data_IF_259264421432
#
_entry.id   IF_259264421432
#
_cell.length_a   1.000
_cell.length_b   1.000
_cell.length_c   1.000
_cell.angle_alpha   90.00
_cell.angle_beta   90.00
_cell.angle_gamma   90.00
#
_symmetry.space_group_name_H-M   'P 1'
#
loop_
_entity.id
_entity.type
_entity.pdbx_description
1 polymer ?
#
# COMPACT_ATOMS: atom_id res chain seq x y z
N UNK A 1 -3.49 -62.78 35.51
CA UNK A 1 -2.49 -62.33 34.32
C UNK A 1 -3.53 -61.53 33.00
N UNK A 2 -4.81 -60.98 33.68
CA UNK A 2 -5.21 -59.57 32.47
C UNK A 2 -4.54 -58.54 32.90
N UNK A 3 -4.42 -58.07 33.76
CA UNK A 3 -3.92 -56.70 34.21
C UNK A 3 -2.71 -56.28 33.71
N UNK A 4 -1.88 -56.43 32.98
CA UNK A 4 -0.33 -56.26 32.64
C UNK A 4 -0.96 -55.14 30.97
N UNK A 5 -1.33 -56.36 30.68
CA UNK A 5 -1.67 -55.86 28.99
C UNK A 5 -2.41 -54.35 28.75
N UNK A 6 -3.19 -53.96 29.52
CA UNK A 6 -4.18 -53.03 29.68
C UNK A 6 -3.10 -51.55 29.81
N UNK A 7 -2.48 -51.63 31.09
CA UNK A 7 -1.30 -50.85 31.14
C UNK A 7 -0.52 -50.23 30.02
N UNK A 8 0.05 -51.16 29.61
CA UNK A 8 0.53 -50.95 28.69
C UNK A 8 0.13 -50.39 27.60
N UNK A 9 -1.31 -50.35 26.86
CA UNK A 9 -1.51 -50.26 26.47
C UNK A 9 -2.43 -48.64 26.68
N UNK A 10 -2.76 -48.02 27.67
CA UNK A 10 -3.00 -46.80 28.04
C UNK A 10 -1.30 -46.34 28.02
N UNK A 11 -0.48 -46.53 28.49
CA UNK A 11 0.45 -45.45 27.87
C UNK A 11 0.99 -45.63 26.86
N UNK A 12 1.06 -46.46 25.45
CA UNK A 12 1.12 -46.14 24.21
C UNK A 12 0.24 -45.19 23.91
N UNK A 13 -1.08 -45.21 24.01
CA UNK A 13 -2.08 -44.21 23.89
C UNK A 13 -1.60 -42.77 24.41
N UNK A 14 -1.86 -42.58 25.33
CA UNK A 14 -1.14 -41.59 26.64
C UNK A 14 0.07 -40.89 25.09
N UNK A 15 1.19 -41.37 24.99
CA UNK A 15 2.36 -41.20 24.04
C UNK A 15 1.68 -40.53 22.58
N UNK A 16 0.67 -40.89 21.80
CA UNK A 16 0.69 -41.19 20.52
C UNK A 16 -0.46 -39.53 20.82
N UNK A 17 -1.50 -39.79 21.76
CA UNK A 17 -2.09 -38.03 22.00
C UNK A 17 -1.09 -37.21 22.01
N UNK A 18 -0.24 -37.28 23.34
CA UNK A 18 1.15 -35.81 23.34
C UNK A 18 1.78 -35.81 22.42
N UNK A 19 2.23 -36.72 21.36
CA UNK A 19 2.27 -36.65 19.90
C UNK A 19 1.86 -36.13 19.28
N UNK A 20 0.66 -36.00 19.56
CA UNK A 20 -0.65 -35.74 18.16
C UNK A 20 -0.72 -33.79 18.30
N UNK A 21 -0.71 -33.52 19.76
CA UNK A 21 -1.22 -32.38 20.11
C UNK A 21 0.34 -31.27 19.88
N UNK A 22 1.36 -31.89 20.47
CA UNK A 22 2.55 -31.35 20.34
C UNK A 22 2.79 -31.26 18.34
N UNK A 23 2.35 -31.57 17.36
CA UNK A 23 2.18 -31.54 16.19
C UNK A 23 1.29 -30.53 15.30
N UNK A 24 0.64 -29.87 16.28
CA UNK A 24 -0.23 -28.72 16.08
C UNK A 24 0.82 -27.90 15.95
N UNK A 25 1.42 -27.76 15.13
CA UNK A 25 2.19 -26.16 14.76
C UNK A 25 0.88 -25.54 13.52
N UNK A 26 0.77 -24.71 14.46
CA UNK A 26 -0.37 -23.79 13.52
C UNK A 26 0.08 -23.69 12.56
N UNK A 27 -0.56 -23.98 11.42
CA UNK A 27 -0.18 -24.32 9.85
C UNK A 27 -1.17 -22.37 10.18
N UNK A 28 0.09 -21.43 9.90
CA UNK A 28 -0.98 -20.05 9.93
C UNK A 28 -0.48 -20.10 8.35
N UNK A 29 -1.76 -20.36 7.54
CA UNK A 29 -2.28 -20.28 6.50
C UNK A 29 -1.82 -18.74 5.93
N UNK A 30 -0.73 -18.52 5.73
CA UNK A 30 0.23 -17.20 5.51
C UNK A 30 -0.54 -16.27 4.02
N UNK A 31 -1.91 -16.50 4.04
CA UNK A 31 -2.52 -15.93 2.83
C UNK A 31 -2.72 -14.53 2.71
N UNK A 32 -2.70 -13.72 2.03
CA UNK A 32 -3.04 -12.01 2.33
C UNK A 32 -3.86 -11.85 0.97
N UNK A 33 -5.08 -10.65 1.31
CA UNK A 33 -5.99 -10.57 0.08
C UNK A 33 -5.57 -9.37 -0.66
N UNK A 34 -5.47 -9.59 -1.60
CA UNK A 34 -5.50 -8.72 -3.12
C UNK A 34 -6.43 -8.13 -3.52
N UNK A 35 -7.24 -7.34 -3.44
CA UNK A 35 -8.39 -6.68 -3.64
C UNK A 35 -9.67 -7.86 -3.24
N UNK A 36 -9.36 -8.25 -2.05
CA UNK A 36 -10.61 -8.82 -1.06
C UNK A 36 -10.31 -10.53 -1.71
N UNK A 37 -9.20 -10.76 -2.45
CA UNK A 37 -9.19 -12.20 -2.79
C UNK A 37 -7.94 -12.75 -2.26
N UNK A 38 -8.05 -13.74 -1.68
CA UNK A 38 -6.95 -14.72 -0.96
C UNK A 38 -5.54 -15.27 -2.04
N UNK A 39 -4.65 -14.01 -3.09
CA UNK A 39 -4.28 -14.14 -4.00
C UNK A 39 -2.54 -13.74 -3.56
N UNK A 40 -2.50 -13.85 -2.86
CA UNK A 40 -1.19 -13.40 -1.90
C UNK A 40 -0.35 -14.01 -0.51
N UNK A 41 0.75 -13.93 -0.18
CA UNK A 41 1.63 -14.01 0.25
C UNK A 41 2.51 -12.68 1.26
N UNK A 42 2.62 -12.60 2.25
CA UNK A 42 3.11 -11.24 2.85
C UNK A 42 4.93 -11.72 2.96
N UNK A 43 5.58 -11.07 2.66
CA UNK A 43 6.42 -11.18 2.13
C UNK A 43 7.63 -9.83 2.70
N UNK A 44 8.47 -9.88 3.10
CA UNK A 44 9.42 -8.37 3.71
C UNK A 44 10.43 -8.05 2.82
N UNK A 45 10.61 -6.34 2.93
CA UNK A 45 11.30 -6.06 2.03
C UNK A 45 12.91 -6.90 0.94
N UNK A 46 13.32 -7.02 1.93
CA UNK A 46 14.69 -7.90 1.87
C UNK A 46 13.95 -8.77 0.52
N UNK A 47 13.10 -9.07 0.61
CA UNK A 47 12.49 -10.69 0.05
C UNK A 47 12.13 -10.51 -1.43
N UNK A 48 11.73 -9.00 -1.75
CA UNK A 48 10.73 -8.55 -2.81
C UNK A 48 11.40 -7.54 -3.41
N UNK A 49 12.74 -7.12 -2.81
CA UNK A 49 13.13 -5.81 -4.01
C UNK A 49 13.72 -5.93 -4.87
N UNK A 50 14.08 -7.41 -5.47
CA UNK A 50 13.98 -7.54 -7.07
C UNK A 50 12.69 -8.00 -7.66
N UNK A 51 11.82 -8.25 -6.72
CA UNK A 51 10.47 -8.55 -7.66
C UNK A 51 9.51 -7.46 -7.74
N UNK A 52 9.42 -5.94 -7.47
CA UNK A 52 9.17 -5.04 -7.54
C UNK A 52 9.80 -3.90 -7.48
N UNK A 53 10.78 -3.63 -8.57
CA UNK A 53 11.65 -2.84 -9.54
C UNK A 53 11.28 -1.23 -9.10
N UNK A 54 9.43 -1.50 -9.68
CA UNK A 54 8.91 0.53 -9.60
C UNK A 54 8.48 0.04 -8.18
N UNK A 55 7.65 -0.74 -7.61
CA UNK A 55 6.85 -0.35 -6.79
C UNK A 55 8.02 0.15 -5.59
N UNK A 56 9.00 -0.74 -5.50
CA UNK A 56 9.89 -0.64 -4.08
C UNK A 56 10.32 0.42 -3.74
N UNK A 57 10.57 1.72 -4.00
CA UNK A 57 11.06 3.25 -3.61
C UNK A 57 10.05 3.46 -2.66
N UNK A 58 8.46 3.03 -2.87
CA UNK A 58 7.43 3.53 -1.80
C UNK A 58 6.65 2.53 -0.77
N UNK A 59 7.09 1.12 -1.16
CA UNK A 59 6.91 0.08 -0.41
C UNK A 59 8.08 -0.76 0.14
N UNK A 60 7.99 -0.27 1.26
CA UNK A 60 8.91 0.08 2.38
C UNK A 60 8.90 -1.34 3.74
N UNK A 61 7.60 -2.03 3.52
CA UNK A 61 6.87 -2.65 4.77
C UNK A 61 7.11 -4.19 4.37
N UNK A 62 6.51 -4.89 5.12
CA UNK A 62 5.85 -6.31 4.71
C UNK A 62 4.58 -5.84 3.69
N UNK A 63 4.91 -6.32 2.99
CA UNK A 63 3.38 -5.89 1.54
C UNK A 63 2.98 -8.08 1.04
N UNK A 64 1.93 -7.43 0.78
CA UNK A 64 0.70 -8.86 0.25
C UNK A 64 1.24 -8.33 -1.45
N UNK A 65 1.89 -9.68 -1.56
CA UNK A 65 2.49 -10.01 -3.05
C UNK A 65 1.99 -11.28 -3.83
N UNK A 66 1.21 -11.36 -5.20
CA UNK A 66 1.25 -12.23 -5.33
C UNK A 66 1.83 -13.61 -5.02
N UNK A 67 1.22 -15.16 -4.92
CA UNK A 67 1.70 -16.25 -4.95
C UNK A 67 1.71 -16.69 -5.73
N UNK A 68 3.26 -17.36 -6.26
CA UNK A 68 3.36 -17.95 -7.61
C UNK A 68 1.92 -19.30 -7.69
N UNK A 69 1.54 -19.21 -9.03
CA UNK A 69 1.09 -20.51 -9.53
C UNK A 69 1.28 -21.03 -10.23
N UNK A 70 1.25 -22.27 -10.38
CA UNK A 70 1.62 -23.41 -11.33
C UNK A 70 0.09 -23.31 -12.93
N UNK A 71 -0.73 -22.51 -12.24
CA UNK A 71 -1.66 -22.91 -13.27
C UNK A 71 -1.58 -21.10 -13.94
N UNK A 72 -1.44 -20.13 -13.26
CA UNK A 72 -0.90 -19.19 -14.14
C UNK A 72 0.34 -18.51 -13.49
N UNK A 73 1.12 -18.67 -14.58
CA UNK A 73 2.83 -18.60 -14.23
C UNK A 73 2.95 -17.10 -13.90
N UNK A 74 1.82 -16.36 -14.85
CA UNK A 74 1.99 -14.89 -14.94
C UNK A 74 1.53 -13.80 -13.60
N UNK A 75 0.83 -14.89 -12.87
CA UNK A 75 0.01 -14.16 -11.43
C UNK A 75 1.71 -14.57 -10.35
N UNK A 76 2.21 -13.15 -10.46
CA UNK A 76 3.81 -12.79 -10.20
C UNK A 76 3.91 -11.92 -9.81
N UNK A 77 4.54 -11.24 -8.67
CA UNK A 77 4.60 -9.73 -7.60
C UNK A 77 5.21 -9.09 -9.01
N UNK A 78 6.53 -9.38 -10.02
CA UNK A 78 7.36 -8.98 -11.00
C UNK A 78 6.36 -8.99 -12.09
N UNK A 79 5.14 -9.95 -12.62
CA UNK A 79 4.72 -9.31 -13.58
C UNK A 79 3.50 -8.59 -13.16
N UNK A 80 3.32 -8.13 -12.04
CA UNK A 80 2.19 -7.50 -11.80
C UNK A 80 3.04 -6.11 -11.19
N UNK A 81 4.12 -5.67 -11.14
CA UNK A 81 4.75 -4.35 -10.95
C UNK A 81 5.19 -3.99 -12.21
N UNK A 82 5.47 -4.87 -13.18
CA UNK A 82 5.66 -4.47 -14.62
C UNK A 82 4.10 -3.58 -15.09
N UNK A 83 2.99 -4.52 -14.92
CA UNK A 83 1.93 -4.19 -15.62
C UNK A 83 1.18 -2.87 -14.55
N UNK A 84 2.00 -2.39 -13.09
CA UNK A 84 1.52 -1.15 -12.57
C UNK A 84 2.41 -0.35 -13.18
N UNK A 85 3.64 -0.55 -13.25
CA UNK A 85 4.57 0.19 -14.16
C UNK A 85 3.91 0.88 -15.29
N UNK A 86 3.74 -0.01 -16.54
CA UNK A 86 3.03 0.15 -17.62
C UNK A 86 1.94 1.41 -17.52
N UNK A 87 1.12 0.58 -16.74
CA UNK A 87 -0.18 1.66 -16.75
C UNK A 87 0.33 2.66 -16.35
N UNK A 88 0.60 3.47 -15.83
CA UNK A 88 1.38 4.30 -15.13
C UNK A 88 2.12 5.25 -15.13
N UNK A 89 2.86 4.57 -16.86
CA UNK A 89 3.81 5.46 -18.02
C UNK A 89 2.19 5.71 -18.73
N UNK A 90 1.28 4.59 -19.17
CA UNK A 90 0.43 4.81 -20.22
C UNK A 90 -0.44 6.27 -20.02
N UNK A 91 -0.90 6.06 -18.54
CA UNK A 91 -2.07 7.01 -17.94
C UNK A 91 -1.11 7.95 -17.69
N UNK A 92 0.05 8.32 -17.15
CA UNK A 92 0.57 10.15 -17.16
C UNK A 92 0.93 10.23 -18.76
N UNK A 93 1.31 10.00 -19.38
CA UNK A 93 1.49 10.34 -20.98
C UNK A 93 -0.04 10.74 -21.68
N UNK A 94 -0.84 9.78 -21.29
CA UNK A 94 -1.51 9.94 -22.15
C UNK A 94 -2.93 11.64 -21.89
N UNK A 95 -2.39 11.72 -20.06
CA UNK A 95 -3.09 12.57 -19.56
C UNK A 95 -2.26 14.12 -19.99
N UNK A 96 -0.66 14.09 -19.94
CA UNK A 96 0.06 14.59 -20.64
C UNK A 96 -0.45 14.95 -21.71
N UNK A 97 -0.62 13.95 -22.74
CA UNK A 97 -0.65 14.70 -24.05
C UNK A 97 -2.47 15.64 -24.51
N UNK A 98 -3.26 15.18 -23.68
CA UNK A 98 -4.34 15.47 -23.19
C UNK A 98 -4.24 17.21 -22.91
N UNK A 99 -3.46 17.59 -22.06
CA UNK A 99 -2.98 18.81 -21.35
C UNK A 99 -2.16 19.53 -22.16
N UNK A 100 -1.37 19.41 -23.20
CA UNK A 100 -0.58 20.04 -24.02
C UNK A 100 -0.94 20.14 -25.81
N UNK A 101 -1.96 19.37 -26.08
CA UNK A 101 -3.33 19.41 -27.08
C UNK A 101 -3.21 20.79 -27.27
N UNK A 102 -2.43 21.04 -28.06
CA UNK A 102 -2.68 22.53 -28.75
C UNK A 102 -4.06 23.45 -29.49
N UNK A 103 -4.56 21.63 -30.44
CA UNK A 103 -5.98 21.87 -31.39
C UNK A 103 -6.61 21.68 -29.87
N UNK A 104 -6.68 21.27 -28.84
CA UNK A 104 -7.87 21.37 -27.76
C UNK A 104 -8.03 22.53 -27.46
N UNK A 105 -6.68 23.40 -26.68
CA UNK A 105 -6.37 24.53 -26.34
C UNK A 105 -7.18 25.79 -27.16
N UNK A 106 -6.86 25.52 -28.58
CA UNK A 106 -7.27 26.48 -29.32
C UNK A 106 -8.71 26.40 -29.73
N UNK A 107 -9.11 25.42 -29.45
CA UNK A 107 -10.86 25.12 -29.89
C UNK A 107 -11.93 25.16 -28.46
N UNK A 108 -10.76 25.33 -27.41
CA UNK A 108 -11.21 25.46 -25.85
C UNK A 108 -12.32 24.28 -25.64
N UNK A 109 -11.42 23.18 -26.12
CA UNK A 109 -12.58 21.80 -25.75
C UNK A 109 -11.73 21.04 -24.83
N UNK A 110 -12.35 20.00 -24.04
CA UNK A 110 -12.18 18.94 -23.23
C UNK A 110 -11.64 17.90 -23.91
N UNK A 111 -11.46 16.16 -23.62
CA UNK A 111 -11.04 14.95 -23.97
C UNK A 111 -12.36 14.41 -24.61
N UNK A 112 -13.70 14.87 -24.21
CA UNK A 112 -15.03 14.74 -24.79
C UNK A 112 -15.62 15.69 -25.65
N UNK A 113 -14.55 16.68 -26.57
CA UNK A 113 -15.09 17.54 -27.30
C UNK A 113 -16.31 18.12 -26.75
N UNK A 114 -16.24 18.72 -25.19
CA UNK A 114 -17.02 19.70 -24.66
C UNK A 114 -16.29 21.44 -24.57
N UNK A 115 -17.20 22.21 -24.06
CA UNK A 115 -16.40 23.47 -23.63
C UNK A 115 -15.99 23.54 -22.55
N UNK A 116 -14.49 23.22 -21.93
CA UNK A 116 -14.28 23.82 -21.26
C UNK A 116 -12.70 23.76 -21.22
N UNK A 117 -12.23 24.52 -19.76
CA UNK A 117 -10.75 25.20 -20.04
C UNK A 117 -9.86 23.80 -19.78
N UNK A 118 -9.02 23.11 -20.37
CA UNK A 118 -7.44 22.12 -19.61
C UNK A 118 -6.73 22.58 -18.59
N UNK A 119 -6.91 22.19 -17.65
CA UNK A 119 -6.42 22.19 -16.42
C UNK A 119 -5.20 21.10 -16.26
N UNK A 120 -3.97 21.44 -16.38
CA UNK A 120 -3.05 20.90 -16.64
C UNK A 120 -2.66 20.07 -14.73
N UNK A 121 -2.69 19.02 -14.68
CA UNK A 121 -2.55 18.77 -13.15
C UNK A 121 -1.01 17.47 -13.78
N UNK A 122 -1.16 17.07 -14.62
CA UNK A 122 0.20 16.06 -15.08
C UNK A 122 1.37 16.47 -15.42
N UNK A 123 1.40 17.36 -16.40
CA UNK A 123 2.39 18.16 -16.99
C UNK A 123 2.62 18.88 -15.88
N UNK A 124 4.46 19.18 -16.17
CA UNK A 124 5.30 19.54 -15.58
C UNK A 124 5.14 19.60 -13.35
N UNK A 125 4.10 18.97 -13.55
CA UNK A 125 3.69 18.40 -11.98
C UNK A 125 4.12 17.68 -11.33
N UNK A 126 5.89 16.85 -10.56
CA UNK A 126 6.09 15.71 -10.04
C UNK A 126 5.18 15.50 -8.96
N UNK A 127 4.87 16.08 -8.17
CA UNK A 127 4.01 15.91 -6.99
C UNK A 127 2.57 15.07 -7.14
N UNK A 128 2.15 15.80 -7.88
CA UNK A 128 0.82 14.95 -9.18
C UNK A 128 1.02 13.18 -9.33
N UNK A 129 2.34 12.74 -10.07
CA UNK A 129 3.19 12.01 -10.54
C UNK A 129 3.27 11.00 -9.57
N UNK A 130 4.09 11.30 -8.50
CA UNK A 130 4.46 10.62 -7.86
C UNK A 130 3.46 10.66 -6.46
N UNK A 131 2.39 11.10 -6.52
CA UNK A 131 1.09 10.98 -5.36
C UNK A 131 0.24 9.75 -5.90
N UNK A 132 0.58 9.93 -7.49
CA UNK A 132 -0.55 8.97 -8.85
C UNK A 132 0.24 7.51 -8.66
N UNK A 133 1.38 7.39 -8.43
CA UNK A 133 2.59 6.29 -8.20
C UNK A 133 2.30 5.65 -6.66
N UNK A 134 2.14 6.23 -5.81
CA UNK A 134 2.09 6.06 -4.28
C UNK A 134 0.97 5.16 -4.01
N UNK A 135 -0.49 6.26 -4.52
CA UNK A 135 -1.92 5.18 -4.36
C UNK A 135 -1.42 3.96 -5.24
N UNK A 136 -1.32 4.38 -6.66
CA UNK A 136 -0.86 2.71 -7.80
C UNK A 136 -0.26 1.43 -6.90
N UNK A 137 1.09 2.22 -6.08
CA UNK A 137 1.39 0.90 -5.55
C UNK A 137 1.07 0.50 -4.28
N UNK A 138 0.46 1.65 -3.74
CA UNK A 138 -0.13 1.06 -2.31
C UNK A 138 -1.54 -0.05 -2.24
N UNK A 139 -2.26 0.47 -3.63
CA UNK A 139 -3.24 -0.13 -3.71
C UNK A 139 -3.10 -1.63 -4.31
N UNK A 140 -1.97 -1.89 -5.02
CA UNK A 140 -1.59 -3.11 -5.36
C UNK A 140 -1.00 -3.75 -4.45
N UNK A 141 -0.43 -3.46 -3.45
CA UNK A 141 1.00 -4.26 -2.70
C UNK A 141 0.45 -3.37 -1.17
N UNK A 142 -0.72 -3.92 -0.76
CA UNK A 142 -0.88 -3.79 0.75
C UNK A 142 0.03 -3.76 1.61
N UNK A 143 -0.19 -3.11 2.72
CA UNK A 143 0.82 -3.68 3.83
C UNK A 143 0.21 -4.68 4.58
N UNK A 144 1.17 -5.50 5.04
CA UNK A 144 0.39 -6.96 6.02
C UNK A 144 0.77 -6.85 7.08
N UNK A 145 -0.36 -6.63 8.53
CA UNK A 145 -0.31 -6.67 9.62
C UNK A 145 0.58 -7.69 10.33
N UNK A 146 0.60 -7.71 11.56
CA UNK A 146 1.23 -8.88 12.45
C UNK A 146 0.90 -10.51 12.10
N UNK A 147 -0.49 -10.54 11.69
CA UNK A 147 -1.26 -11.80 11.81
C UNK A 147 -0.74 -11.84 9.86
N UNK A 148 -0.69 -11.86 9.50
CA UNK A 148 -0.22 -11.52 7.94
C UNK A 148 -1.42 -11.42 7.22
N UNK A 149 -2.35 -10.51 7.84
CA UNK A 149 -3.36 -9.83 7.00
C UNK A 149 -3.50 -8.47 6.02
N UNK A 150 -3.28 -9.06 5.03
CA UNK A 150 -3.62 -7.43 4.03
C UNK A 150 -4.24 -6.29 5.01
N UNK A 151 -3.96 -4.69 4.26
CA UNK A 151 -4.78 -3.77 5.63
C UNK A 151 -4.88 -2.68 4.47
N UNK A 152 -6.13 -2.42 4.79
CA UNK A 152 -6.96 -1.43 4.02
C UNK A 152 -6.04 -0.63 3.39
N UNK A 153 -6.42 0.92 2.82
CA UNK A 153 -5.63 2.04 1.93
C UNK A 153 -5.87 3.46 2.75
N UNK A 154 -5.20 3.68 3.37
CA UNK A 154 -5.35 4.93 4.27
C UNK A 154 -6.06 5.60 3.37
N UNK A 155 -7.50 6.40 4.37
CA UNK A 155 -7.65 7.78 3.22
C UNK A 155 -7.03 8.81 2.78
N UNK A 156 -5.87 9.20 3.84
CA UNK A 156 -4.97 10.24 3.37
C UNK A 156 -4.11 9.92 2.05
N UNK A 157 -4.37 8.69 1.75
CA UNK A 157 -3.69 8.33 0.30
C UNK A 157 -4.21 9.00 -0.89
N UNK A 158 -5.36 9.03 -0.90
CA UNK A 158 -6.50 9.38 -1.88
C UNK A 158 -6.82 10.42 -1.74
N UNK A 159 -7.25 11.57 -0.55
CA UNK A 159 -6.66 12.50 -0.37
C UNK A 159 -5.83 13.57 -0.73
N UNK A 160 -4.12 12.84 -0.60
CA UNK A 160 -3.01 13.29 -1.25
C UNK A 160 -3.21 13.08 -2.74
N UNK A 161 -3.67 12.06 -3.10
CA UNK A 161 -3.68 12.00 -4.82
C UNK A 161 -4.41 13.29 -5.22
N UNK A 162 -5.59 13.25 -4.54
CA UNK A 162 -6.91 14.60 -5.34
C UNK A 162 -5.87 15.51 -5.02
N UNK A 163 -5.39 15.96 -4.26
CA UNK A 163 -4.39 17.39 -3.72
C UNK A 163 -3.25 17.27 -4.26
N UNK A 164 -2.71 16.89 -4.36
CA UNK A 164 -1.36 16.43 -5.37
C UNK A 164 -1.63 17.05 -6.68
N UNK A 165 -2.63 16.44 -6.95
CA UNK A 165 -3.37 16.60 -8.60
C UNK A 165 -4.29 17.66 -8.81
N UNK A 166 -4.87 18.40 -7.68
CA UNK A 166 -5.38 20.00 -7.97
C UNK A 166 -6.95 19.63 -8.16
N UNK A 167 -7.54 18.19 -8.17
CA UNK A 167 -8.69 17.95 -8.15
C UNK A 167 -9.98 18.67 -7.41
N UNK A 168 -11.08 19.29 -7.83
CA UNK A 168 -11.94 20.32 -7.32
C UNK A 168 -12.57 18.98 -6.18
N UNK A 169 -12.87 19.62 -5.12
CA UNK A 169 -13.44 18.66 -4.20
C UNK A 169 -14.74 17.45 -4.02
N UNK A 170 -15.38 18.08 -5.02
CA UNK A 170 -16.49 17.60 -5.52
C UNK A 170 -16.17 16.32 -6.27
N UNK A 171 -15.13 16.22 -7.25
CA UNK A 171 -14.28 15.03 -7.32
C UNK A 171 -13.80 14.27 -6.80
N UNK A 172 -13.54 14.38 -5.46
CA UNK A 172 -12.95 13.34 -4.53
C UNK A 172 -13.76 12.04 -3.79
N UNK A 173 -13.01 11.13 -4.09
CA UNK A 173 -13.53 9.63 -3.53
C UNK A 173 -12.99 9.24 -2.85
N UNK A 174 -12.94 9.35 -1.70
CA UNK A 174 -11.98 8.92 -0.67
C UNK A 174 -12.34 9.60 0.79
N UNK A 175 -14.22 9.26 0.48
CA UNK A 175 -14.97 9.54 1.88
C UNK A 175 -15.71 8.04 1.96
N UNK A 176 -17.21 8.29 2.99
CA UNK A 176 -17.97 6.72 3.20
C UNK A 176 -18.52 5.90 2.72
N UNK A 177 -17.92 4.95 2.58
CA UNK A 177 -18.68 4.12 1.51
C UNK A 177 -20.20 3.56 1.14
N UNK A 178 -20.47 4.46 2.62
CA UNK A 178 -22.00 4.22 2.21
C UNK A 178 -22.54 5.60 1.48
N UNK A 179 -22.06 6.25 1.20
CA UNK A 179 -21.69 7.50 -0.12
C UNK A 179 -21.06 7.10 -1.31
N UNK A 180 -20.98 5.75 -1.66
CA UNK A 180 -19.94 5.22 -3.06
C UNK A 180 -18.49 6.44 -2.72
N UNK A 181 -17.71 6.06 -1.38
CA UNK A 181 -16.64 7.43 -1.08
C UNK A 181 -17.01 8.55 -1.49
N UNK A 182 -18.12 9.20 -1.66
CA UNK A 182 -18.42 10.50 -1.23
C UNK A 182 -18.00 11.14 0.38
N UNK A 183 -17.94 12.35 0.65
CA UNK A 183 -18.22 13.35 1.78
C UNK A 183 -19.72 13.03 1.83
N UNK A 184 -20.75 12.96 0.84
CA UNK A 184 -21.81 13.35 1.44
C UNK A 184 -22.84 12.47 -0.09
N UNK A 185 -24.08 12.24 -0.11
CA UNK A 185 -24.75 11.18 -0.43
C UNK A 185 -24.80 11.71 -2.13
N UNK A 186 -24.98 11.33 -3.00
CA UNK A 186 -24.59 11.18 -4.40
C UNK A 186 -26.69 12.18 -4.63
N UNK A 187 -26.60 13.03 -5.06
CA UNK A 187 -28.02 13.85 -5.79
C UNK A 187 -28.16 13.81 -7.03
N UNK A 188 -28.92 13.08 -7.55
CA UNK A 188 -29.08 12.66 -8.93
C UNK A 188 -30.14 13.13 -9.40
N UNK A 189 -30.33 14.22 -10.72
CA UNK A 189 -31.31 14.53 -11.54
C UNK A 189 -31.39 14.23 -12.78
N UNK A 190 -30.80 12.98 -12.98
CA UNK A 190 -30.72 12.05 -14.13
C UNK A 190 -31.71 10.88 -13.69
N UNK A 191 -32.63 10.81 -15.14
CA UNK A 191 -33.98 9.54 -14.80
C UNK A 191 -33.57 8.90 -16.13
N UNK A 192 -33.10 7.76 -16.21
CA UNK A 192 -33.82 6.78 -17.50
C UNK A 192 -34.92 6.14 -16.97
N UNK A 193 -35.70 5.79 -17.82
CA UNK A 193 -36.95 5.34 -17.80
C UNK A 193 -37.78 5.84 -16.06
N UNK A 194 -37.77 6.30 -15.61
CA UNK A 194 -37.97 7.02 -14.27
C UNK A 194 -37.48 6.25 -13.02
N UNK A 195 -36.33 5.89 -13.37
CA UNK A 195 -35.20 5.26 -12.51
C UNK A 195 -33.78 6.11 -12.29
N UNK A 196 -33.43 6.31 -11.35
CA UNK A 196 -32.72 7.59 -10.76
C UNK A 196 -31.05 6.93 -11.36
N UNK A 197 -30.26 7.10 -11.90
CA UNK A 197 -29.31 6.94 -12.35
C UNK A 197 -28.20 7.58 -11.21
N UNK A 198 -27.20 6.62 -10.98
CA UNK A 198 -26.31 7.10 -10.10
C UNK A 198 -25.14 7.13 -10.75
N UNK A 199 -24.17 8.29 -10.59
CA UNK A 199 -22.53 7.85 -11.27
C UNK A 199 -21.53 7.39 -10.47
N UNK A 200 -21.14 7.54 -9.10
CA UNK A 200 -20.39 7.36 -8.30
C UNK A 200 -20.40 5.62 -8.23
N UNK A 201 -19.56 5.16 -8.26
CA UNK A 201 -19.01 3.53 -8.18
C UNK A 201 -17.81 3.71 -6.87
N UNK A 202 -17.20 2.73 -6.10
CA UNK A 202 -15.96 2.76 -5.53
C UNK A 202 -15.41 2.81 -5.82
N UNK A 203 -14.49 3.39 -5.32
CA UNK A 203 -13.13 4.23 -6.03
C UNK A 203 -12.07 2.89 -5.90
N UNK A 204 -10.97 2.94 -6.51
CA UNK A 204 -10.14 2.02 -6.60
C UNK A 204 -9.18 2.10 -5.11
N UNK A 205 -9.49 0.90 -4.80
CA UNK A 205 -8.62 0.70 -3.31
C UNK A 205 -9.77 1.37 -1.90
N UNK A 206 -10.81 1.41 -2.35
CA UNK A 206 -12.33 1.60 -1.39
C UNK A 206 -12.56 0.33 -0.85
N UNK A 207 -12.94 -0.14 0.43
CA UNK A 207 -13.00 1.07 1.35
C UNK A 207 -11.32 1.35 2.41
N UNK A 208 -11.75 3.17 2.30
CA UNK A 208 -10.69 3.52 2.93
C UNK A 208 -10.80 3.57 4.23
N UNK A 209 -9.44 3.87 5.23
CA UNK A 209 -9.69 3.91 6.62
C UNK A 209 -8.69 4.65 6.96
N UNK A 210 -8.92 5.53 8.03
CA UNK A 210 -8.23 6.65 8.81
C UNK A 210 -6.80 6.30 9.46
N UNK A 211 -6.06 7.24 9.29
CA UNK A 211 -4.94 6.83 10.44
C UNK A 211 -4.57 7.17 12.12
N UNK A 212 -4.06 5.82 12.40
CA UNK A 212 -4.17 6.49 13.82
C UNK A 212 -2.93 6.75 14.50
N UNK A 213 -2.91 6.94 15.44
CA UNK A 213 -2.13 7.98 16.06
C UNK A 213 -1.89 6.88 17.59
N UNK A 214 -0.80 6.61 18.16
CA UNK A 214 -0.45 6.41 19.79
C UNK A 214 -0.30 7.85 20.40
N UNK A 215 -1.62 7.30 21.38
CA UNK A 215 -1.80 8.81 22.27
C UNK A 215 -0.67 9.28 23.17
N UNK A 216 -0.02 8.58 23.61
CA UNK A 216 1.24 8.51 24.36
C UNK A 216 2.34 9.04 23.66
N UNK A 217 3.07 8.43 22.57
CA UNK A 217 4.07 8.50 21.91
C UNK A 217 3.38 9.49 20.36
N UNK A 218 2.17 9.61 19.99
CA UNK A 218 2.09 10.18 18.63
C UNK A 218 2.72 9.43 17.46
N UNK A 219 3.27 8.25 17.70
CA UNK A 219 3.47 7.15 16.80
C UNK A 219 1.99 7.36 15.87
N UNK A 220 2.54 6.86 14.90
CA UNK A 220 1.62 6.33 13.87
C UNK A 220 1.55 4.54 13.74
N UNK A 221 -0.39 3.94 13.83
CA UNK A 221 -0.53 2.72 14.28
C UNK A 221 -0.26 2.28 12.97
N UNK A 222 -0.09 1.13 13.04
CA UNK A 222 -0.60 0.28 11.86
C UNK A 222 -1.80 -0.35 11.71
N UNK A 223 -2.44 0.57 11.10
CA UNK A 223 -3.81 0.35 10.75
C UNK A 223 -4.39 0.20 9.61
N UNK A 224 -3.30 0.97 8.56
CA UNK A 224 -3.97 0.96 7.11
C UNK A 224 -2.74 1.19 6.22
N UNK A 225 -2.82 0.82 5.06
CA UNK A 225 -1.83 1.27 3.56
C UNK A 225 -1.76 2.54 3.31
N UNK A 226 -0.69 3.40 3.75
CA UNK A 226 1.06 2.54 4.37
C UNK A 226 1.57 2.81 5.50
N UNK A 227 0.44 3.38 6.24
CA UNK A 227 0.38 3.76 7.51
C UNK A 227 2.01 3.65 8.62
N UNK A 228 2.70 4.68 8.26
CA UNK A 228 4.09 4.96 7.63
C UNK A 228 4.21 5.15 9.35
N UNK A 229 4.59 4.45 10.16
CA UNK A 229 5.80 4.44 11.05
C UNK A 229 7.10 4.78 10.88
N UNK A 230 7.05 5.80 10.46
CA UNK A 230 9.07 6.26 10.11
C UNK A 230 10.07 6.37 10.84
N UNK A 231 9.91 5.38 11.77
CA UNK A 231 11.31 4.60 11.93
C UNK A 231 12.20 5.97 10.98
N UNK A 232 12.12 7.36 11.25
CA UNK A 232 13.51 7.45 10.54
C UNK A 232 14.46 6.82 11.10
N UNK A 233 15.01 6.06 10.32
CA UNK A 233 16.49 6.02 10.77
C UNK A 233 16.86 7.14 11.11
N UNK A 234 17.35 7.85 12.13
CA UNK A 234 17.88 8.73 12.22
C UNK A 234 19.50 8.64 12.03
N UNK A 235 19.91 9.75 10.98
CA UNK A 235 21.03 8.96 9.50
C UNK A 235 21.70 10.04 11.18
N UNK A 236 22.59 8.71 11.80
CA UNK A 236 23.75 9.00 12.17
C UNK A 236 24.80 10.38 11.72
N UNK A 237 24.37 11.65 12.05
CA UNK A 237 25.33 13.36 11.65
C UNK A 237 26.87 12.48 12.70
N UNK A 238 27.35 11.38 11.93
CA UNK A 238 28.69 11.50 12.61
C UNK A 238 29.49 12.78 12.65
N UNK A 239 29.02 13.52 13.67
CA UNK A 239 29.98 14.57 14.17
C UNK A 239 30.97 14.46 14.06
N UNK A 240 31.85 15.25 13.02
CA UNK A 240 33.47 15.69 12.77
C UNK A 240 33.65 16.45 14.06
N UNK A 241 33.74 16.24 15.45
CA UNK A 241 34.30 16.72 16.14
C UNK A 241 35.77 16.26 15.92
N UNK A 242 36.35 17.79 15.28
CA UNK A 242 37.51 17.41 15.51
C UNK A 242 38.23 17.31 17.31
N UNK A 243 39.00 15.90 17.19
CA UNK A 243 39.86 15.28 18.50
C UNK A 243 40.97 15.52 17.51
N UNK A 244 41.15 16.76 17.44
CA UNK A 244 42.70 16.89 16.94
C UNK A 244 43.42 18.19 17.44
N UNK A 245 43.45 18.20 19.36
CA UNK A 245 44.39 18.66 19.63
C UNK A 245 44.56 18.62 21.19
N UNK A 246 45.11 16.77 21.17
CA UNK A 246 45.21 16.66 22.74
C UNK A 246 46.38 15.55 22.93
N UNK A 247 47.24 15.40 21.24
CA UNK A 247 48.92 14.55 21.45
C UNK A 247 49.68 15.43 21.42
N UNK A 248 49.91 16.17 22.31
CA UNK A 248 51.41 17.44 21.78
C UNK A 248 52.11 17.33 23.82
N UNK A 249 50.89 17.29 24.73
CA UNK A 249 51.27 17.90 25.98
C UNK A 249 51.85 16.58 27.09
N UNK A 250 52.02 15.73 26.59
CA UNK A 250 52.91 14.61 27.18
C UNK A 250 54.47 14.30 27.35
N UNK A 251 54.88 15.24 26.54
CA UNK A 251 56.77 15.17 26.95
C UNK A 251 57.50 16.78 27.45
N UNK A 252 57.00 17.16 27.77
CA UNK A 252 57.49 17.79 28.99
C UNK A 252 56.66 18.01 30.35
N UNK A 253 57.70 17.98 31.31
CA UNK A 253 57.11 17.51 33.05
C UNK A 253 57.47 16.24 33.59
N UNK A 254 57.82 15.91 33.79
CA UNK A 254 58.79 16.10 34.99
C UNK A 254 60.23 15.36 34.77
N UNK A 255 61.33 15.97 34.94
CA UNK A 255 62.61 15.97 36.04
C UNK A 255 62.03 14.88 36.87
#
# INVERSE_FOLDING_TARGET
MVSMLAVKLMHHLSAIVLLGVLYSHHVVVNGCLIAGSDTGECTDPKDFDLLIPFCKQVVQYTACLPRYQSVWFTHSALTKDKFIEDMYYKLNIQRQMFETNQTMQDKNIDEWNQPHDVVPRFTENPDCQNAFRNFFCWMNFPRCDAEGRSLLMCRSVCENFFTACKYHKDLWRCGDPKYSDGYEAEITYTFVNKVPVYYRAPFPGSPFKDNAFDPDTNKPLIVCTPSLENTAAKGCTLGWTLTGFWMVFCLLIVW
#
